data_IF_331404562671
#
_entry.id   IF_331404562671
#
_cell.length_a   1.000
_cell.length_b   1.000
_cell.length_c   1.000
_cell.angle_alpha   90.00
_cell.angle_beta   90.00
_cell.angle_gamma   90.00
#
_symmetry.space_group_name_H-M   'P 1'
#
loop_
_entity.id
_entity.type
_entity.pdbx_description
1 polymer ?
#
# COMPACT_ATOMS: atom_id res chain seq x y z
N UNK A 1 -1.70 30.15 -10.01
CA UNK A 1 -1.74 28.66 -10.08
C UNK A 1 -0.53 28.22 -9.59
N UNK A 2 -0.53 27.59 -8.02
CA UNK A 2 1.12 27.42 -7.82
C UNK A 2 1.59 26.46 -8.57
N UNK A 3 2.82 26.36 -9.71
CA UNK A 3 3.44 24.98 -10.37
C UNK A 3 3.92 24.14 -9.24
N UNK A 4 3.73 23.10 -8.94
CA UNK A 4 4.33 22.00 -8.11
C UNK A 4 5.64 21.76 -8.34
N UNK A 5 6.36 21.43 -7.38
CA UNK A 5 8.04 21.12 -7.61
C UNK A 5 8.11 19.85 -7.91
N UNK A 6 9.19 19.28 -8.34
CA UNK A 6 9.04 17.76 -8.36
C UNK A 6 9.21 17.10 -7.19
N UNK A 7 9.29 17.88 -5.70
CA UNK A 7 9.66 17.05 -4.97
C UNK A 7 8.14 16.86 -4.29
N UNK A 8 7.25 18.02 -4.76
CA UNK A 8 5.91 17.87 -4.44
C UNK A 8 4.77 16.55 -5.42
N UNK A 9 5.72 16.57 -6.35
CA UNK A 9 5.11 15.40 -7.39
C UNK A 9 5.33 14.55 -6.56
N UNK A 10 6.71 13.93 -6.31
CA UNK A 10 6.82 12.75 -5.79
C UNK A 10 6.32 12.61 -4.36
N UNK A 11 6.13 13.51 -3.59
CA UNK A 11 5.53 13.53 -2.26
C UNK A 11 4.07 12.83 -2.57
N UNK A 12 3.57 13.66 -3.37
CA UNK A 12 2.35 13.35 -3.79
C UNK A 12 2.15 11.80 -3.61
N UNK A 13 2.95 11.60 -4.94
CA UNK A 13 2.85 10.23 -5.53
C UNK A 13 2.81 9.01 -4.04
N UNK A 14 3.81 8.82 -3.46
CA UNK A 14 4.55 8.04 -2.88
C UNK A 14 3.37 8.31 -1.76
N UNK A 15 2.82 9.25 -0.99
CA UNK A 15 1.48 9.12 -0.24
C UNK A 15 0.41 8.49 -1.05
N UNK A 16 -0.38 9.23 -2.03
CA UNK A 16 -1.15 8.52 -2.97
C UNK A 16 -0.96 6.16 -2.80
N UNK A 17 0.68 5.64 -3.29
CA UNK A 17 1.03 4.65 -3.14
C UNK A 17 0.72 3.29 -1.76
N UNK A 18 1.30 4.41 -0.76
CA UNK A 18 0.84 3.97 0.19
C UNK A 18 -0.75 3.78 0.94
N UNK A 19 -1.49 5.02 0.69
CA UNK A 19 -2.86 4.90 1.06
C UNK A 19 -3.51 3.56 0.43
N UNK A 20 -3.03 3.05 -1.44
CA UNK A 20 -3.49 2.64 -2.34
C UNK A 20 -3.28 1.08 -1.67
N UNK A 21 -1.88 0.99 -1.26
CA UNK A 21 -1.51 -0.11 -0.77
C UNK A 21 -2.21 -0.92 0.48
N UNK A 22 -2.51 0.30 1.84
CA UNK A 22 -2.91 0.06 2.78
C UNK A 22 -4.52 -0.20 2.81
N UNK A 23 -5.04 0.09 1.68
CA UNK A 23 -6.54 -0.08 1.65
C UNK A 23 -7.11 -1.37 1.08
N UNK A 24 -5.26 -2.20 0.14
CA UNK A 24 -5.42 -3.12 -0.98
C UNK A 24 -5.33 -4.22 0.42
N UNK A 25 -4.50 -4.54 1.32
CA UNK A 25 -4.13 -4.78 2.81
C UNK A 25 -5.28 -4.88 3.63
N UNK A 26 -5.77 -4.09 3.76
CA UNK A 26 -7.16 -4.54 4.70
C UNK A 26 -8.68 -4.81 3.86
N UNK A 27 -8.65 -4.76 2.28
CA UNK A 27 -9.72 -5.06 1.51
C UNK A 27 -9.47 -6.54 1.54
N UNK A 28 -7.89 -7.46 1.45
CA UNK A 28 -7.37 -8.73 1.12
C UNK A 28 -7.78 -8.82 2.24
N UNK A 29 -7.61 -8.74 3.63
CA UNK A 29 -7.53 -9.32 4.97
C UNK A 29 -9.18 -9.48 4.87
N UNK A 30 -9.97 -8.51 4.69
CA UNK A 30 -11.27 -8.44 4.85
C UNK A 30 -11.73 -10.09 4.05
N UNK A 31 -11.89 -9.68 2.89
CA UNK A 31 -11.72 -11.16 2.29
C UNK A 31 -11.02 -12.39 2.81
N UNK A 32 -10.21 -12.52 3.16
CA UNK A 32 -9.53 -13.65 3.69
C UNK A 32 -10.49 -14.44 5.10
N UNK A 33 -10.97 -13.14 6.09
CA UNK A 33 -12.11 -13.37 7.03
C UNK A 33 -13.36 -14.12 6.64
N UNK A 34 -13.72 -13.92 5.46
CA UNK A 34 -15.32 -13.63 4.90
C UNK A 34 -15.77 -14.99 4.04
N UNK A 35 -14.39 -15.24 2.91
CA UNK A 35 -14.52 -16.43 1.98
C UNK A 35 -14.39 -17.66 3.11
N UNK A 36 -15.34 -19.10 2.43
CA UNK A 36 -15.54 -20.11 3.16
C UNK A 36 -14.61 -21.40 2.74
N UNK A 37 -14.25 -20.96 1.67
CA UNK A 37 -13.05 -21.67 0.15
C UNK A 37 -11.63 -21.20 1.39
N UNK A 38 -10.93 -22.61 1.43
CA UNK A 38 -9.87 -22.70 2.13
C UNK A 38 -8.39 -21.94 1.20
N UNK A 39 -8.83 -22.27 0.07
CA UNK A 39 -7.43 -21.73 -0.74
C UNK A 39 -7.63 -20.58 -1.48
N UNK A 40 -9.13 -19.82 -1.74
CA UNK A 40 -9.70 -18.11 -1.88
C UNK A 40 -8.86 -17.60 -0.14
N UNK A 41 -8.92 -18.39 0.89
CA UNK A 41 -8.99 -17.36 2.02
C UNK A 41 -7.47 -17.44 1.89
N UNK A 42 -6.53 -18.96 1.76
CA UNK A 42 -4.65 -18.63 1.86
C UNK A 42 -4.49 -17.26 0.38
N UNK A 43 -5.17 -17.45 -0.41
CA UNK A 43 -4.75 -16.49 -1.69
C UNK A 43 -4.99 -15.02 -1.18
N UNK A 44 -6.22 -14.65 -0.75
CA UNK A 44 -6.48 -13.45 -0.10
C UNK A 44 -5.05 -13.37 1.14
N UNK A 45 -5.13 -13.77 1.86
CA UNK A 45 -4.11 -14.09 3.07
C UNK A 45 -2.85 -13.40 2.21
N UNK A 46 -1.84 -14.23 1.61
CA UNK A 46 -0.91 -13.39 1.08
C UNK A 46 -1.25 -12.62 -0.15
N UNK A 47 -2.01 -11.77 -0.57
CA UNK A 47 -2.36 -10.47 -1.38
C UNK A 47 -2.46 -9.54 0.20
N UNK A 48 -2.74 -9.65 1.33
CA UNK A 48 -2.81 -8.82 2.18
C UNK A 48 -1.12 -8.62 2.94
N UNK A 49 -0.41 -10.01 3.25
CA UNK A 49 0.63 -9.77 3.54
C UNK A 49 1.49 -9.17 2.23
N UNK A 50 1.68 -9.21 0.85
CA UNK A 50 2.51 -8.74 0.00
C UNK A 50 1.96 -7.24 -0.07
N UNK A 51 0.72 -6.82 0.25
CA UNK A 51 0.84 -5.59 0.01
C UNK A 51 1.14 -4.71 1.44
N UNK A 52 1.27 -5.71 2.25
CA UNK A 52 1.59 -4.71 4.10
C UNK A 52 3.52 -4.59 3.49
N UNK A 53 3.96 -5.29 2.70
CA UNK A 53 5.31 -5.81 2.60
C UNK A 53 5.55 -4.00 1.63
N UNK A 54 4.63 -4.23 0.56
CA UNK A 54 4.61 -3.38 -0.25
C UNK A 54 5.17 -1.67 0.81
N UNK A 55 4.03 -1.50 1.36
CA UNK A 55 3.65 0.33 2.15
C UNK A 55 5.08 0.18 3.12
N UNK A 56 5.65 -1.02 3.38
CA UNK A 56 6.96 -1.29 4.40
C UNK A 56 8.25 -0.44 3.09
N UNK A 57 8.51 -1.22 2.46
CA UNK A 57 9.23 -0.49 1.33
C UNK A 57 9.28 0.56 0.91
N UNK A 58 7.49 1.30 0.65
CA UNK A 58 7.69 2.36 0.04
C UNK A 58 7.90 3.67 1.23
N UNK A 59 7.25 2.86 2.50
CA UNK A 59 7.72 4.04 3.41
C UNK A 59 9.25 4.21 3.54
N UNK A 60 10.00 3.58 3.46
CA UNK A 60 11.41 3.07 3.44
C UNK A 60 12.23 4.15 2.47
N UNK A 61 11.80 3.65 1.52
CA UNK A 61 11.94 4.49 0.21
C UNK A 61 11.50 5.98 0.37
N UNK A 62 10.41 6.38 0.81
CA UNK A 62 10.28 7.84 1.41
C UNK A 62 11.30 8.65 2.39
N UNK A 63 11.37 7.81 3.42
CA UNK A 63 12.90 8.23 4.32
C UNK A 63 13.98 8.20 3.75
N UNK A 64 14.47 7.75 2.59
CA UNK A 64 15.60 8.43 2.04
C UNK A 64 15.04 9.07 1.08
N UNK A 65 13.81 9.32 0.46
CA UNK A 65 14.10 10.80 -0.53
C UNK A 65 13.87 11.97 0.68
N UNK A 66 13.94 11.93 1.71
CA UNK A 66 12.78 12.88 3.01
C UNK A 66 11.53 13.05 2.59
N UNK A 67 10.95 12.25 2.11
CA UNK A 67 9.36 12.32 1.78
C UNK A 67 8.23 12.40 2.90
N UNK A 68 7.77 13.07 3.48
CA UNK A 68 7.24 13.72 4.42
C UNK A 68 5.41 12.96 4.17
#
# INVERSE_FOLDING_TARGET
MRRLTQKDLMNNAFKLAVEREERYTSKYFYWSKRVRDKDLTALFGDFAVASRSRVAKIKQEMNKFNIK
#
